data_IF_607590208616
#
_entry.id   IF_607590208616
#
_cell.length_a   1.000
_cell.length_b   1.000
_cell.length_c   1.000
_cell.angle_alpha   90.00
_cell.angle_beta   90.00
_cell.angle_gamma   90.00
#
_symmetry.space_group_name_H-M   'P 1'
#
loop_
_entity.id
_entity.type
_entity.pdbx_description
1 polymer ?
#
# COMPACT_ATOMS: atom_id res chain seq x y z
N UNK A 1 -89.07 -67.65 18.80
CA UNK A 1 -88.13 -66.88 17.86
C UNK A 1 -86.93 -67.14 17.23
N UNK A 2 -86.96 -68.01 16.19
CA UNK A 2 -85.80 -67.05 15.21
C UNK A 2 -84.46 -67.28 15.14
N UNK A 3 -83.75 -67.23 14.15
CA UNK A 3 -82.25 -68.49 14.24
C UNK A 3 -81.10 -67.55 13.44
N UNK A 4 -79.83 -68.39 13.05
CA UNK A 4 -79.00 -68.19 12.45
C UNK A 4 -78.42 -67.13 11.74
N UNK A 5 -76.86 -66.77 11.62
CA UNK A 5 -76.53 -66.54 10.63
C UNK A 5 -75.65 -65.39 10.70
N UNK A 6 -74.40 -65.84 10.28
CA UNK A 6 -72.48 -64.98 9.68
C UNK A 6 -73.77 -65.05 8.41
N UNK A 7 -73.13 -63.36 7.75
CA UNK A 7 -71.81 -63.49 7.22
C UNK A 7 -70.86 -62.02 6.92
N UNK A 8 -69.54 -62.66 6.77
CA UNK A 8 -68.87 -61.35 5.97
C UNK A 8 -69.22 -61.00 4.68
N UNK A 9 -68.80 -59.73 4.08
CA UNK A 9 -67.87 -60.16 2.94
C UNK A 9 -68.05 -57.75 2.45
N UNK A 10 -67.18 -57.30 2.45
CA UNK A 10 -66.83 -57.05 0.86
C UNK A 10 -65.72 -55.89 1.31
N UNK A 11 -64.29 -56.96 1.12
CA UNK A 11 -63.49 -56.93 -0.01
C UNK A 11 -62.64 -55.68 -0.48
N UNK A 12 -61.46 -55.91 -0.26
CA UNK A 12 -60.20 -55.56 -0.76
C UNK A 12 -59.06 -55.75 -0.02
N UNK A 13 -58.26 -56.25 -0.75
CA UNK A 13 -56.66 -56.23 -0.63
C UNK A 13 -56.58 -56.50 -2.12
N UNK A 14 -55.21 -56.28 -2.64
CA UNK A 14 -53.92 -55.82 -2.44
C UNK A 14 -52.93 -54.76 -2.72
N UNK A 15 -51.55 -55.01 -3.11
CA UNK A 15 -50.39 -54.26 -2.22
C UNK A 15 -49.68 -53.00 -2.61
N UNK A 16 -48.56 -53.00 -2.68
CA UNK A 16 -47.17 -52.41 -1.62
C UNK A 16 -46.50 -51.27 -2.08
N UNK A 17 -45.91 -51.06 -1.00
CA UNK A 17 -44.94 -50.16 -1.61
C UNK A 17 -44.73 -48.18 -0.99
N UNK A 18 -44.24 -48.14 -0.29
CA UNK A 18 -43.52 -46.86 -0.01
C UNK A 18 -42.49 -46.74 1.20
N UNK A 19 -42.02 -47.19 1.58
CA UNK A 19 -40.26 -46.00 1.45
C UNK A 19 -40.59 -45.23 2.41
N UNK A 20 -40.19 -45.19 3.92
CA UNK A 20 -39.84 -44.58 4.98
C UNK A 20 -38.73 -43.17 4.02
N UNK A 21 -38.99 -41.99 4.05
CA UNK A 21 -37.94 -41.02 3.93
C UNK A 21 -36.61 -41.14 4.86
N UNK A 22 -36.16 -42.11 4.29
CA UNK A 22 -34.30 -41.49 4.49
C UNK A 22 -33.90 -40.54 4.70
N UNK A 23 -33.80 -40.42 6.16
CA UNK A 23 -32.89 -38.91 6.81
C UNK A 23 -31.55 -38.99 5.72
N UNK A 24 -31.31 -37.87 5.33
CA UNK A 24 -30.30 -37.62 4.53
C UNK A 24 -28.88 -37.65 5.86
N UNK A 25 -27.76 -38.41 5.10
CA UNK A 25 -26.38 -38.56 5.85
C UNK A 25 -26.14 -37.29 6.14
N UNK A 26 -26.40 -36.85 8.01
CA UNK A 26 -25.34 -35.83 8.71
C UNK A 26 -23.68 -36.24 8.72
N UNK A 27 -23.28 -35.47 7.28
CA UNK A 27 -21.67 -35.46 7.23
C UNK A 27 -21.46 -35.67 9.37
N UNK A 28 -20.83 -36.80 9.91
CA UNK A 28 -20.08 -36.61 11.19
C UNK A 28 -18.82 -35.95 11.59
N UNK A 29 -18.91 -34.69 11.16
CA UNK A 29 -17.76 -34.09 10.97
C UNK A 29 -17.15 -34.73 12.76
N UNK A 30 -15.47 -35.03 12.81
CA UNK A 30 -14.76 -35.92 13.57
C UNK A 30 -14.95 -34.66 14.81
N UNK A 31 -15.20 -35.73 15.81
CA UNK A 31 -15.39 -34.69 17.19
C UNK A 31 -13.88 -34.15 17.77
N UNK A 32 -14.38 -32.21 17.35
CA UNK A 32 -13.84 -31.29 17.87
C UNK A 32 -13.33 -30.39 16.72
N UNK A 33 -14.20 -30.65 15.43
CA UNK A 33 -13.83 -29.66 14.01
C UNK A 33 -15.22 -28.81 14.55
N UNK A 34 -14.75 -27.70 14.70
CA UNK A 34 -15.90 -26.12 15.06
C UNK A 34 -16.57 -26.07 13.32
N UNK A 35 -18.14 -25.87 13.77
CA UNK A 35 -18.34 -25.36 12.01
C UNK A 35 -18.30 -23.99 12.04
N UNK A 36 -17.91 -22.86 12.63
CA UNK A 36 -16.79 -22.08 12.76
C UNK A 36 -15.85 -21.49 13.36
N UNK A 37 -14.41 -21.48 13.04
CA UNK A 37 -13.17 -21.17 13.37
C UNK A 37 -13.43 -19.57 14.43
N UNK A 38 -13.26 -19.46 15.66
CA UNK A 38 -12.85 -18.35 16.28
C UNK A 38 -11.91 -18.33 16.80
N UNK A 39 -10.37 -17.92 15.68
CA UNK A 39 -9.16 -17.59 15.69
C UNK A 39 -9.34 -16.61 16.26
N UNK A 40 -8.68 -16.13 17.51
CA UNK A 40 -8.04 -14.76 17.94
C UNK A 40 -6.18 -15.18 18.28
N UNK A 41 -5.62 -13.96 17.67
CA UNK A 41 -4.35 -13.75 18.06
C UNK A 41 -4.47 -12.61 19.12
N UNK A 42 -3.38 -13.01 20.04
CA UNK A 42 -3.42 -12.24 21.36
C UNK A 42 -2.95 -10.47 20.61
N UNK A 43 -3.61 -9.43 20.74
CA UNK A 43 -3.80 -8.48 20.52
C UNK A 43 -3.61 -7.81 18.58
N UNK A 44 -4.52 -9.15 17.48
CA UNK A 44 -4.92 -8.76 16.01
C UNK A 44 -5.93 -9.61 15.64
N UNK A 45 -7.01 -8.75 15.72
CA UNK A 45 -7.69 -9.58 14.57
C UNK A 45 -7.73 -9.80 13.52
N UNK A 46 -7.86 -11.13 13.45
CA UNK A 46 -7.59 -11.88 12.18
C UNK A 46 -8.32 -11.19 10.72
N UNK A 47 -8.17 -10.96 9.74
CA UNK A 47 -8.44 -10.81 8.45
C UNK A 47 -9.63 -11.08 8.42
N UNK A 48 -10.81 -10.60 8.45
CA UNK A 48 -12.38 -11.79 8.20
C UNK A 48 -12.41 -12.23 6.43
N UNK A 49 -11.33 -12.11 5.39
CA UNK A 49 -11.26 -12.61 4.76
C UNK A 49 -10.33 -13.58 4.19
N UNK A 50 -9.21 -13.47 5.33
CA UNK A 50 -8.73 -14.47 5.51
C UNK A 50 -8.83 -15.93 6.41
N UNK A 51 -9.94 -15.73 7.26
CA UNK A 51 -10.33 -16.31 7.88
C UNK A 51 -11.95 -17.27 7.00
N UNK A 52 -12.45 -16.30 6.01
CA UNK A 52 -13.34 -17.06 4.90
C UNK A 52 -12.83 -18.16 4.65
N UNK A 53 -11.36 -17.75 3.71
CA UNK A 53 -10.33 -18.71 2.64
C UNK A 53 -10.11 -19.82 3.56
N UNK A 54 -9.43 -19.43 5.23
CA UNK A 54 -9.30 -20.94 5.69
C UNK A 54 -10.11 -21.69 6.62
N UNK A 55 -11.46 -21.45 6.76
CA UNK A 55 -12.27 -22.04 7.40
C UNK A 55 -12.95 -23.29 6.32
N UNK A 56 -13.11 -23.10 5.15
CA UNK A 56 -13.10 -24.54 4.25
C UNK A 56 -11.96 -25.50 4.38
N UNK A 57 -10.51 -24.78 3.91
CA UNK A 57 -10.11 -25.57 4.29
C UNK A 57 -9.08 -26.41 5.67
N UNK A 58 -9.43 -25.20 6.99
CA UNK A 58 -9.30 -26.21 7.90
C UNK A 58 -10.33 -27.15 8.27
N UNK A 59 -11.47 -27.19 8.14
CA UNK A 59 -12.16 -28.40 8.51
C UNK A 59 -12.18 -29.56 7.47
N UNK A 60 -11.72 -29.10 6.20
CA UNK A 60 -11.11 -30.37 5.28
C UNK A 60 -10.47 -30.91 6.16
N UNK A 61 -8.90 -30.67 6.47
CA UNK A 61 -7.95 -30.48 7.29
C UNK A 61 -8.40 -31.91 8.71
N UNK A 62 -9.64 -31.43 9.17
CA UNK A 62 -10.36 -31.42 11.06
C UNK A 62 -9.24 -31.57 11.49
N UNK A 63 -8.99 -30.18 11.41
CA UNK A 63 -8.53 -29.34 12.84
C UNK A 63 -9.41 -28.80 13.65
N UNK A 64 -8.99 -29.08 15.32
CA UNK A 64 -9.76 -28.53 16.17
C UNK A 64 -8.98 -26.94 16.22
N UNK A 65 -10.17 -26.01 16.60
CA UNK A 65 -9.88 -24.77 16.95
C UNK A 65 -8.44 -24.62 17.84
N UNK A 66 -7.84 -24.98 18.93
CA UNK A 66 -6.77 -25.18 19.44
C UNK A 66 -5.71 -25.44 18.59
N UNK A 67 -5.73 -26.43 17.63
CA UNK A 67 -4.92 -26.61 16.45
C UNK A 67 -4.57 -25.67 15.79
N UNK A 68 -5.90 -24.83 15.04
CA UNK A 68 -5.86 -24.18 14.38
C UNK A 68 -5.06 -22.85 14.83
N UNK A 69 -5.25 -22.40 16.35
CA UNK A 69 -4.74 -21.45 16.83
C UNK A 69 -3.17 -21.53 16.96
N UNK A 70 -2.75 -22.76 16.97
CA UNK A 70 -1.28 -23.00 17.26
C UNK A 70 -0.58 -22.75 15.71
N UNK A 71 -0.93 -22.93 14.50
CA UNK A 71 -0.59 -22.50 13.24
C UNK A 71 -0.61 -20.90 12.99
N UNK A 72 -1.58 -20.08 13.56
CA UNK A 72 -1.54 -18.62 14.04
C UNK A 72 0.08 -18.09 13.76
N UNK A 73 0.73 -18.68 15.37
CA UNK A 73 2.18 -17.76 15.37
C UNK A 73 2.79 -18.05 14.20
N UNK A 74 2.76 -19.40 14.01
CA UNK A 74 3.65 -19.39 12.21
C UNK A 74 3.41 -18.83 11.11
N UNK A 75 2.07 -18.54 10.81
CA UNK A 75 1.51 -17.63 9.65
C UNK A 75 1.81 -16.27 9.64
N UNK A 76 1.90 -15.47 11.47
CA UNK A 76 1.83 -14.43 11.92
C UNK A 76 3.46 -14.17 11.48
N UNK A 77 4.42 -15.06 11.64
CA UNK A 77 5.82 -15.07 11.82
C UNK A 77 6.16 -14.75 10.19
N UNK A 78 5.84 -15.28 8.70
CA UNK A 78 5.63 -15.59 7.49
C UNK A 78 5.76 -14.23 7.15
N UNK A 79 3.88 -13.44 7.65
CA UNK A 79 3.68 -12.32 6.98
C UNK A 79 4.70 -11.43 7.44
N UNK A 80 5.23 -11.12 8.91
CA UNK A 80 6.30 -10.37 9.37
C UNK A 80 7.39 -10.29 8.10
N UNK A 81 7.84 -11.80 8.58
CA UNK A 81 8.95 -11.90 7.23
C UNK A 81 8.75 -11.15 6.02
N UNK A 82 7.39 -11.71 5.24
CA UNK A 82 7.55 -11.07 4.37
C UNK A 82 7.36 -9.89 4.22
N UNK A 83 6.41 -9.02 5.03
CA UNK A 83 6.54 -7.34 5.04
C UNK A 83 8.07 -7.33 5.38
N UNK A 84 8.99 -7.49 6.07
CA UNK A 84 10.24 -7.01 6.51
C UNK A 84 10.82 -7.12 5.18
N UNK A 85 11.40 -8.04 4.46
CA UNK A 85 11.55 -8.72 2.87
C UNK A 85 11.22 -7.69 1.94
N UNK A 86 9.69 -7.30 1.77
CA UNK A 86 9.41 -6.34 0.87
C UNK A 86 10.09 -5.05 1.79
N UNK A 87 9.63 -4.11 2.35
CA UNK A 87 10.42 -3.11 2.85
C UNK A 87 11.89 -3.09 2.83
N UNK A 88 12.70 -4.09 2.72
CA UNK A 88 14.07 -4.41 2.45
C UNK A 88 13.90 -4.04 0.86
N UNK A 89 13.62 -4.61 0.42
CA UNK A 89 13.60 -4.60 -1.49
C UNK A 89 13.56 -3.37 -1.50
N UNK A 90 11.86 -2.77 -1.31
CA UNK A 90 11.50 -1.59 -1.60
C UNK A 90 13.11 -0.39 -0.98
N UNK A 91 13.67 -0.34 -0.20
CA UNK A 91 14.82 0.37 0.35
C UNK A 91 16.24 0.14 -0.67
N UNK A 92 16.46 -0.89 -1.08
CA UNK A 92 17.79 -1.48 -1.72
C UNK A 92 17.28 -0.79 -3.00
N UNK A 93 16.08 -1.32 -3.92
CA UNK A 93 15.62 -0.71 -5.24
C UNK A 93 15.55 1.18 -5.24
N UNK A 94 15.57 1.35 -3.94
CA UNK A 94 15.46 2.77 -3.96
C UNK A 94 17.33 3.00 -4.01
N UNK A 95 17.81 2.58 -3.06
CA UNK A 95 19.20 2.90 -2.88
C UNK A 95 19.88 2.55 -4.44
N UNK A 96 19.66 1.73 -5.47
CA UNK A 96 20.20 1.20 -6.40
C UNK A 96 19.75 2.54 -6.98
N UNK A 97 18.98 2.90 -7.52
CA UNK A 97 18.07 3.86 -8.50
C UNK A 97 19.09 5.23 -7.89
N UNK A 98 19.02 6.00 -6.40
CA UNK A 98 20.13 6.52 -6.25
C UNK A 98 21.41 6.80 -7.09
N UNK A 99 21.88 5.89 -6.92
CA UNK A 99 23.43 5.43 -7.32
C UNK A 99 23.20 5.49 -8.88
N UNK A 100 22.22 4.64 -9.37
CA UNK A 100 21.91 4.68 -10.48
C UNK A 100 22.07 6.69 -11.29
N UNK A 101 21.04 7.71 -10.46
CA UNK A 101 21.46 9.00 -11.25
C UNK A 101 22.47 9.75 -11.02
N UNK A 102 22.97 9.11 -9.44
CA UNK A 102 24.72 9.53 -9.40
C UNK A 102 25.53 9.31 -10.66
N UNK A 103 25.56 7.69 -10.98
CA UNK A 103 26.49 7.66 -12.10
C UNK A 103 25.87 8.39 -12.86
N UNK A 104 24.82 8.53 -13.51
CA UNK A 104 23.88 8.67 -15.05
C UNK A 104 24.83 10.50 -14.89
N UNK A 105 24.74 11.19 -13.62
CA UNK A 105 25.21 13.04 -13.90
C UNK A 105 26.37 12.63 -13.99
N UNK A 106 27.01 11.79 -13.51
CA UNK A 106 28.52 11.49 -13.28
C UNK A 106 29.00 11.74 -14.62
N UNK A 107 28.68 10.88 -16.01
CA UNK A 107 28.70 10.48 -17.04
C UNK A 107 28.30 10.98 -17.70
N UNK A 108 27.42 12.18 -17.31
CA UNK A 108 26.60 13.37 -18.59
C UNK A 108 28.21 14.06 -18.85
N UNK A 109 27.86 14.27 -20.48
CA UNK A 109 28.63 15.34 -21.43
C UNK A 109 28.14 16.92 -21.22
N UNK A 110 27.07 17.00 -20.72
CA UNK A 110 26.42 18.17 -20.99
C UNK A 110 26.32 18.64 -19.22
N UNK A 111 25.93 17.91 -18.08
CA UNK A 111 25.66 18.67 -17.25
C UNK A 111 27.09 18.22 -16.03
N UNK A 112 27.42 16.45 -16.10
CA UNK A 112 28.80 16.12 -15.62
C UNK A 112 29.89 16.59 -15.92
N UNK A 113 30.84 14.99 -15.73
CA UNK A 113 32.76 15.46 -16.26
C UNK A 113 32.53 16.74 -15.91
N UNK A 114 33.12 17.48 -16.85
CA UNK A 114 34.28 18.21 -16.41
C UNK A 114 33.74 19.38 -16.05
N UNK A 115 32.04 19.60 -17.03
CA UNK A 115 30.92 20.34 -16.73
C UNK A 115 30.35 20.49 -15.11
N UNK A 116 30.94 19.30 -13.97
CA UNK A 116 29.84 18.83 -12.93
C UNK A 116 29.67 20.07 -12.01
N UNK A 117 31.10 20.85 -11.48
CA UNK A 117 31.28 21.69 -11.27
C UNK A 117 30.19 23.16 -10.88
N UNK A 118 30.35 23.37 -12.62
CA UNK A 118 29.59 24.47 -13.00
C UNK A 118 28.27 23.90 -12.92
N UNK A 119 27.66 22.93 -13.49
CA UNK A 119 26.41 22.68 -13.57
C UNK A 119 25.90 22.92 -11.65
N UNK A 120 26.54 21.89 -10.75
CA UNK A 120 26.43 22.07 -9.48
C UNK A 120 26.03 23.91 -8.80
N UNK A 121 26.96 24.46 -9.00
CA UNK A 121 26.89 25.68 -8.67
C UNK A 121 25.61 26.29 -9.69
N UNK A 122 25.17 26.57 -10.52
CA UNK A 122 24.13 27.09 -11.16
C UNK A 122 23.42 26.38 -10.71
N UNK A 123 22.96 25.34 -10.52
CA UNK A 123 22.15 24.88 -9.75
C UNK A 123 21.52 25.00 -8.55
N UNK A 124 22.91 25.32 -7.72
CA UNK A 124 22.69 26.06 -6.65
C UNK A 124 22.10 27.55 -6.52
N UNK A 125 22.73 27.99 -7.45
CA UNK A 125 21.75 29.54 -7.90
C UNK A 125 20.27 29.15 -8.03
N UNK A 126 20.01 28.56 -8.76
CA UNK A 126 18.88 28.43 -9.63
C UNK A 126 18.11 27.96 -7.96
N UNK A 127 18.12 27.18 -7.54
CA UNK A 127 17.79 26.83 -6.18
C UNK A 127 17.20 28.08 -5.11
N UNK A 128 18.62 28.83 -4.69
CA UNK A 128 18.59 29.89 -3.82
C UNK A 128 17.68 31.16 -4.62
N UNK A 129 17.05 31.15 -5.95
CA UNK A 129 16.53 32.24 -6.66
C UNK A 129 14.99 31.51 -6.00
N UNK A 130 14.81 30.39 -6.26
CA UNK A 130 13.26 30.05 -5.78
C UNK A 130 12.90 30.35 -4.31
N UNK A 131 14.08 30.85 -3.24
CA UNK A 131 14.03 30.91 -2.02
C UNK A 131 14.10 30.03 -1.17
N UNK A 132 14.91 28.89 -1.73
CA UNK A 132 15.59 27.44 -1.30
C UNK A 132 16.75 27.26 -1.06
N UNK A 133 17.05 28.21 -0.28
CA UNK A 133 18.71 28.67 -0.09
C UNK A 133 19.39 27.27 0.70
N UNK A 134 20.29 27.68 0.98
CA UNK A 134 21.31 26.53 1.80
C UNK A 134 20.09 26.48 2.99
N UNK A 135 20.20 24.92 4.02
CA UNK A 135 19.37 24.35 4.47
C UNK A 135 18.29 24.04 4.53
N UNK A 136 17.31 25.08 3.46
CA UNK A 136 16.19 24.52 3.32
C UNK A 136 15.45 22.89 3.24
N UNK A 137 14.08 22.89 3.85
CA UNK A 137 13.98 21.13 3.56
C UNK A 137 13.80 20.54 2.55
N UNK A 138 13.90 21.55 1.62
CA UNK A 138 13.58 21.02 -0.09
C UNK A 138 14.90 20.31 -0.40
N UNK A 139 16.03 21.23 -0.42
CA UNK A 139 16.97 20.79 -0.14
C UNK A 139 17.55 19.73 0.09
N UNK A 140 16.93 19.09 1.49
CA UNK A 140 17.38 18.03 2.09
C UNK A 140 16.54 16.80 1.58
N UNK A 141 15.32 17.17 1.37
CA UNK A 141 14.36 16.33 0.52
C UNK A 141 14.81 15.64 -0.56
N UNK A 142 15.29 16.69 -1.40
CA UNK A 142 16.08 16.18 -2.98
C UNK A 142 17.55 15.17 -2.54
N UNK A 143 18.41 15.55 -1.57
CA UNK A 143 19.48 14.83 -1.12
C UNK A 143 19.58 13.21 -0.63
N UNK A 144 18.31 13.42 -0.03
CA UNK A 144 17.34 12.18 0.98
C UNK A 144 16.46 11.08 -0.19
N UNK A 145 16.19 12.10 -1.14
CA UNK A 145 15.65 11.25 -1.95
C UNK A 145 16.46 10.73 -3.17
N UNK A 146 17.16 11.43 -3.19
CA UNK A 146 17.90 11.37 -4.31
C UNK A 146 18.23 12.05 -5.48
N UNK A 147 17.18 12.67 -5.93
CA UNK A 147 16.74 13.63 -6.79
C UNK A 147 17.82 14.92 -7.23
N UNK A 148 18.44 15.36 -6.04
CA UNK A 148 19.69 16.26 -5.72
C UNK A 148 20.91 15.62 -7.17
N UNK A 149 21.08 14.60 -7.18
CA UNK A 149 21.60 13.85 -8.54
C UNK A 149 20.71 13.53 -9.61
N UNK A 150 19.66 13.56 -9.64
CA UNK A 150 18.79 13.54 -10.52
C UNK A 150 19.19 14.10 -12.29
N UNK A 151 19.20 13.58 -13.46
CA UNK A 151 20.47 14.64 -14.52
C UNK A 151 19.59 15.61 -15.11
N UNK A 152 17.98 15.21 -14.88
CA UNK A 152 16.81 16.14 -15.33
C UNK A 152 16.50 17.39 -14.47
N UNK A 153 16.67 16.94 -13.06
CA UNK A 153 16.51 18.07 -12.33
C UNK A 153 17.92 18.93 -11.89
N UNK A 154 18.97 18.57 -12.20
CA UNK A 154 20.18 19.38 -12.33
C UNK A 154 20.14 19.76 -13.85
N UNK A 155 19.64 19.45 -15.12
CA UNK A 155 19.20 20.29 -16.13
C UNK A 155 18.28 21.80 -15.51
N UNK A 156 17.03 21.30 -14.83
CA UNK A 156 16.15 22.45 -14.85
C UNK A 156 16.95 23.49 -13.71
N UNK A 157 16.94 23.02 -13.06
CA UNK A 157 18.12 23.93 -11.87
C UNK A 157 19.24 24.74 -12.33
N UNK A 158 20.19 24.05 -12.98
CA UNK A 158 21.38 24.94 -14.00
C UNK A 158 20.32 25.45 -14.54
N UNK A 159 19.39 25.27 -15.73
CA UNK A 159 19.53 26.07 -16.73
C UNK A 159 18.18 27.69 -16.23
N UNK A 160 17.87 28.03 -14.92
CA UNK A 160 17.67 28.30 -14.58
C UNK A 160 18.70 29.37 -13.86
N UNK A 161 19.76 28.57 -12.87
CA UNK A 161 20.35 29.44 -12.43
C UNK A 161 21.17 30.11 -13.83
N UNK A 162 21.36 29.91 -14.54
CA UNK A 162 21.67 30.23 -15.77
C UNK A 162 20.97 31.63 -16.66
N UNK A 163 19.60 31.50 -16.91
CA UNK A 163 18.71 32.60 -17.16
C UNK A 163 19.04 33.63 -16.30
N UNK A 164 18.94 33.49 -14.95
CA UNK A 164 19.57 34.33 -13.77
C UNK A 164 20.72 34.88 -13.94
N UNK A 165 21.82 34.04 -14.89
CA UNK A 165 22.96 34.74 -14.60
C UNK A 165 23.13 35.73 -15.87
N UNK A 166 22.45 35.47 -16.85
CA UNK A 166 22.38 36.11 -18.51
C UNK A 166 21.49 37.51 -18.41
N UNK A 167 20.17 37.28 -16.99
CA UNK A 167 19.65 38.81 -16.90
C UNK A 167 20.50 40.01 -15.69
N UNK A 168 21.67 38.68 -14.51
CA UNK A 168 22.31 39.72 -13.61
C UNK A 168 23.82 40.27 -14.38
N UNK A 169 23.92 40.39 -15.68
CA UNK A 169 24.96 41.17 -16.37
C UNK A 169 24.74 42.32 -16.51
N UNK A 170 23.59 43.27 -16.00
CA UNK A 170 23.25 44.39 -16.07
C UNK A 170 22.68 45.09 -14.86
N UNK A 171 22.38 44.71 -13.76
CA UNK A 171 21.62 44.75 -12.52
C UNK A 171 22.53 45.27 -11.38
N UNK A 172 23.14 46.47 -11.35
CA UNK A 172 23.77 46.95 -10.54
C UNK A 172 23.66 48.91 -10.63
N UNK A 173 22.95 49.01 -10.82
CA UNK A 173 22.46 50.41 -11.52
C UNK A 173 20.99 50.64 -10.69
N UNK A 174 20.65 51.32 -9.60
CA UNK A 174 19.24 51.17 -9.43
C UNK A 174 18.55 50.34 -7.91
N UNK A 175 19.06 50.06 -7.35
CA UNK A 175 18.36 50.26 -5.69
C UNK A 175 17.38 51.95 -5.86
N UNK A 176 16.33 51.13 -6.16
CA UNK A 176 15.32 52.46 -6.13
C UNK A 176 14.27 51.75 -5.56
N UNK A 177 13.42 52.68 -4.19
CA UNK A 177 12.40 51.98 -3.67
C UNK A 177 11.27 52.10 -4.50
N UNK A 178 10.16 51.20 -4.62
CA UNK A 178 8.69 51.61 -4.82
C UNK A 178 8.15 50.35 -4.10
N UNK A 179 7.53 50.39 -2.93
CA UNK A 179 6.33 49.78 -2.67
C UNK A 179 6.12 48.27 -2.52
N UNK A 180 6.49 47.43 -1.91
CA UNK A 180 6.31 46.15 -1.47
C UNK A 180 5.02 45.90 -0.26
N UNK A 181 3.91 45.59 -0.82
CA UNK A 181 2.94 45.34 0.04
C UNK A 181 3.68 43.66 0.02
N UNK A 182 3.71 42.73 1.36
CA UNK A 182 3.82 41.87 1.14
C UNK A 182 2.55 41.02 0.12
N UNK A 183 3.17 39.78 -0.40
CA UNK A 183 2.66 38.70 -1.73
C UNK A 183 1.32 38.58 -1.40
N UNK A 184 1.32 37.97 0.11
CA UNK A 184 -0.14 37.75 1.24
C UNK A 184 -1.57 38.97 1.04
N UNK A 185 -0.98 40.42 1.46
CA UNK A 185 -2.03 41.19 1.26
C UNK A 185 -2.30 41.57 -0.20
N UNK A 186 -1.63 41.16 -1.59
CA UNK A 186 -2.11 40.99 -2.61
C UNK A 186 -2.50 40.25 -3.18
N UNK A 187 -3.11 38.67 -2.53
CA UNK A 187 -3.68 37.89 -2.63
C UNK A 187 -5.15 37.45 -1.89
N UNK A 188 -4.92 38.17 -0.77
CA UNK A 188 -6.14 38.40 0.56
C UNK A 188 -6.13 39.41 0.69
N UNK A 189 -6.78 40.61 -0.30
CA UNK A 189 -7.10 42.08 -0.24
C UNK A 189 -8.36 41.60 0.86
N UNK A 190 -8.42 41.89 2.43
CA UNK A 190 -8.91 41.87 3.08
C UNK A 190 -10.09 43.20 3.60
N UNK A 191 -10.96 42.42 2.72
CA UNK A 191 -12.42 43.39 2.54
C UNK A 191 -12.95 43.81 3.65
N UNK A 192 -12.50 45.19 3.91
CA UNK A 192 -13.09 45.95 5.52
C UNK A 192 -14.48 46.39 5.31
N UNK A 193 -15.31 45.82 6.12
CA UNK A 193 -16.37 46.06 6.31
C UNK A 193 -17.26 47.31 6.69
#
# INVERSE_FOLDING_TARGET
MTPAGEPASAASLPPPGAAEPATAPAVIAPAGVPERYDLALDGMTLDPQLLHSADPVLRELGLSNDQAGKLLPLAQGVMQRTQDALLAHFADAAAAQKRAWAEEFAADPEIGGGRRAESEHLAARGLDALGFGEGHPFRQALADSGFGNHPDMIRAFRRLGQLLSEDSGFARAHAGSANQRPVWERLYPQEAN
#
